data_IF_673922761797
#
_entry.id   IF_673922761797
#
_cell.length_a   1.000
_cell.length_b   1.000
_cell.length_c   1.000
_cell.angle_alpha   90.00
_cell.angle_beta   90.00
_cell.angle_gamma   90.00
#
_symmetry.space_group_name_H-M   'P 1'
#
loop_
_entity.id
_entity.type
_entity.pdbx_description
1 polymer ?
#
# COMPACT_ATOMS: atom_id res chain seq x y z
N UNK A 1 17.40 12.31 24.58
CA UNK A 1 17.00 11.78 23.82
C UNK A 1 16.36 13.00 22.62
N UNK A 2 17.05 13.03 20.77
CA UNK A 2 16.84 13.69 20.10
C UNK A 2 15.13 14.05 19.88
N UNK A 3 15.06 15.00 19.19
CA UNK A 3 13.49 15.33 18.56
C UNK A 3 13.38 13.91 17.61
N UNK A 4 14.34 13.74 17.01
CA UNK A 4 14.40 12.55 16.19
C UNK A 4 13.93 11.09 16.64
N UNK A 5 14.47 10.81 18.11
CA UNK A 5 14.16 9.63 18.71
C UNK A 5 12.76 9.83 19.23
N UNK A 6 12.01 10.89 19.61
CA UNK A 6 10.84 11.24 20.24
C UNK A 6 9.76 10.62 19.03
N UNK A 7 10.08 11.51 17.46
CA UNK A 7 9.51 11.15 16.36
C UNK A 7 9.30 9.48 16.29
N UNK A 8 10.76 9.12 16.36
CA UNK A 8 10.53 7.60 16.58
C UNK A 8 9.47 6.79 17.33
N UNK A 9 9.50 6.83 18.50
CA UNK A 9 8.46 6.50 19.19
C UNK A 9 7.58 6.63 19.09
N UNK A 10 7.00 7.14 18.00
CA UNK A 10 5.59 7.56 18.31
C UNK A 10 5.16 6.67 16.69
N UNK A 11 6.02 5.75 16.32
CA UNK A 11 5.66 5.16 15.07
C UNK A 11 6.13 3.94 15.18
N UNK A 12 4.95 3.31 14.51
CA UNK A 12 5.09 0.84 14.88
C UNK A 12 5.97 0.58 14.36
N UNK A 13 7.56 1.32 14.54
CA UNK A 13 8.51 0.73 13.59
C UNK A 13 8.44 -0.70 12.73
N UNK A 14 7.91 -1.35 13.49
CA UNK A 14 7.81 -2.76 13.14
C UNK A 14 6.77 -3.13 12.15
N UNK A 15 6.03 -2.00 11.73
CA UNK A 15 5.16 -1.68 10.55
C UNK A 15 5.46 -1.84 9.35
N UNK A 16 6.73 -0.81 9.36
CA UNK A 16 7.50 -0.19 8.13
C UNK A 16 8.69 -1.48 7.86
N UNK A 17 9.08 -2.42 8.27
CA UNK A 17 9.48 -3.56 7.98
C UNK A 17 9.07 -4.50 7.58
N UNK A 18 7.53 -4.66 8.11
CA UNK A 18 6.68 -5.84 7.72
C UNK A 18 6.10 -5.02 6.07
N UNK A 19 5.79 -3.98 6.09
CA UNK A 19 5.82 -3.26 4.59
C UNK A 19 7.28 -3.67 3.40
N UNK A 20 8.42 -3.70 3.96
CA UNK A 20 9.67 -3.59 3.40
C UNK A 20 9.29 -5.66 2.68
N UNK A 21 8.96 -6.48 3.73
CA UNK A 21 9.01 -7.46 3.44
C UNK A 21 7.63 -7.40 2.38
N UNK A 22 6.98 -7.03 2.87
CA UNK A 22 6.20 -6.99 1.29
C UNK A 22 6.26 -6.63 0.08
N UNK A 23 7.21 -5.65 -0.30
CA UNK A 23 7.33 -5.29 -1.56
C UNK A 23 8.53 -6.05 -1.67
N UNK A 24 9.07 -6.82 -0.95
CA UNK A 24 9.90 -7.87 -1.37
C UNK A 24 9.07 -8.90 -2.18
N UNK A 25 8.14 -9.41 -1.68
CA UNK A 25 7.43 -10.45 -1.62
C UNK A 25 7.17 -10.28 -2.99
N UNK A 26 6.42 -8.91 -3.67
CA UNK A 26 5.88 -7.95 -5.18
C UNK A 26 6.67 -8.38 -5.89
N UNK A 27 7.96 -7.52 -5.21
CA UNK A 27 9.17 -7.85 -6.55
C UNK A 27 9.94 -9.46 -7.42
N UNK A 28 9.78 -10.19 -5.95
CA UNK A 28 9.37 -12.05 -6.41
C UNK A 28 8.41 -12.17 -7.28
N UNK A 29 7.46 -11.67 -6.83
CA UNK A 29 6.18 -12.00 -8.15
C UNK A 29 6.17 -11.40 -9.12
N UNK A 30 7.08 -10.52 -9.15
CA UNK A 30 7.28 -9.63 -10.64
C UNK A 30 8.38 -9.92 -11.39
N UNK A 31 9.43 -10.23 -10.83
CA UNK A 31 10.84 -10.75 -11.50
C UNK A 31 11.00 -12.27 -11.67
N UNK A 32 10.80 -12.82 -10.78
CA UNK A 32 10.59 -14.34 -10.35
C UNK A 32 9.59 -15.16 -10.72
N UNK A 33 8.15 -14.83 -11.05
CA UNK A 33 6.61 -15.50 -11.51
C UNK A 33 6.39 -14.86 -13.17
N UNK A 34 6.19 -13.44 -12.81
CA UNK A 34 5.67 -12.56 -14.35
C UNK A 34 6.48 -12.95 -15.06
N UNK A 35 7.74 -12.00 -14.80
CA UNK A 35 8.62 -11.32 -16.28
C UNK A 35 8.26 -10.44 -16.59
N UNK A 36 8.50 -9.95 -17.73
CA UNK A 36 8.25 -8.42 -19.05
C UNK A 36 7.23 -9.30 -19.41
N UNK A 37 5.99 -8.45 -19.87
CA UNK A 37 4.83 -9.08 -20.92
C UNK A 37 5.89 -9.25 -22.36
N UNK A 38 5.97 -10.42 -23.34
CA UNK A 38 6.80 -11.00 -24.61
C UNK A 38 5.28 -11.19 -25.32
N UNK A 39 5.39 -10.98 -26.66
CA UNK A 39 4.11 -11.29 -27.54
C UNK A 39 3.04 -11.55 -27.06
N UNK A 40 2.31 -10.94 -26.07
CA UNK A 40 1.13 -10.71 -25.50
C UNK A 40 1.18 -11.88 -24.21
N UNK A 41 2.12 -12.92 -24.17
CA UNK A 41 1.86 -13.95 -23.04
C UNK A 41 3.01 -13.31 -21.52
N UNK A 42 2.91 -13.64 -20.53
CA UNK A 42 3.55 -13.40 -19.56
C UNK A 42 4.30 -14.55 -19.56
N UNK A 43 6.22 -14.59 -19.23
CA UNK A 43 7.00 -15.30 -19.25
C UNK A 43 7.82 -15.47 -17.41
N UNK A 44 7.89 -16.26 -17.20
CA UNK A 44 8.24 -16.85 -16.07
C UNK A 44 9.62 -17.23 -16.40
N UNK A 45 10.11 -15.55 -15.27
CA UNK A 45 11.73 -14.95 -15.46
C UNK A 45 12.63 -15.77 -14.96
N UNK A 46 11.77 -16.86 -13.56
CA UNK A 46 13.31 -17.28 -12.84
C UNK A 46 12.30 -18.67 -12.70
N UNK A 47 12.54 -19.85 -13.50
CA UNK A 47 11.68 -20.87 -13.15
C UNK A 47 11.81 -21.85 -12.29
N UNK A 48 13.38 -21.86 -11.50
CA UNK A 48 13.37 -22.35 -10.02
C UNK A 48 12.80 -21.70 -9.06
N UNK A 49 12.22 -20.33 -9.12
CA UNK A 49 11.62 -19.27 -7.82
C UNK A 49 10.22 -19.60 -7.87
N UNK A 50 9.84 -20.05 -9.61
CA UNK A 50 8.45 -20.16 -9.65
C UNK A 50 7.41 -20.49 -8.12
N UNK A 51 7.62 -21.82 -7.96
CA UNK A 51 6.81 -22.17 -6.90
C UNK A 51 6.54 -20.93 -5.71
N UNK A 52 7.58 -20.14 -5.24
CA UNK A 52 7.70 -19.75 -4.21
C UNK A 52 7.32 -18.14 -4.31
N UNK A 53 7.61 -17.69 -6.00
CA UNK A 53 7.19 -16.29 -6.26
C UNK A 53 5.85 -16.07 -6.55
N UNK A 54 5.11 -17.02 -6.93
CA UNK A 54 4.10 -17.04 -7.31
C UNK A 54 3.30 -16.30 -6.18
N UNK A 55 3.33 -16.68 -4.71
CA UNK A 55 2.34 -16.09 -4.19
C UNK A 55 3.13 -14.34 -3.44
N UNK A 56 4.03 -13.81 -3.95
CA UNK A 56 4.47 -12.75 -3.80
C UNK A 56 3.36 -11.64 -4.02
N UNK A 57 1.88 -12.27 -5.04
CA UNK A 57 1.26 -11.34 -5.21
C UNK A 57 0.62 -10.54 -3.46
N UNK A 58 0.35 -11.32 -2.88
CA UNK A 58 -0.09 -11.36 -1.57
C UNK A 58 0.70 -10.60 -0.34
N UNK A 59 1.98 -9.50 -0.90
CA UNK A 59 2.69 -9.10 -0.74
C UNK A 59 1.23 -7.72 -0.57
N UNK A 60 0.59 -6.99 -1.53
CA UNK A 60 -0.51 -6.53 -1.62
C UNK A 60 -1.62 -6.15 -0.51
N UNK A 61 -2.21 -7.80 -0.36
CA UNK A 61 -3.05 -7.40 1.04
C UNK A 61 -2.22 -7.04 2.03
N UNK A 62 -0.86 -7.26 2.15
CA UNK A 62 -0.61 -7.19 3.65
C UNK A 62 -0.33 -5.50 3.79
N UNK A 63 -0.41 -4.90 2.58
CA UNK A 63 -0.29 -3.06 2.84
C UNK A 63 -1.36 -2.97 3.04
N UNK A 64 -2.41 -3.66 2.64
CA UNK A 64 -3.82 -2.55 2.72
C UNK A 64 -3.93 -3.33 4.49
N UNK A 65 -4.01 -4.10 4.93
CA UNK A 65 -4.08 -4.82 6.27
C UNK A 65 -2.70 -3.86 7.14
N UNK A 66 -1.85 -3.39 6.67
CA UNK A 66 -1.16 -2.38 7.67
C UNK A 66 -1.54 -0.79 7.44
N UNK A 67 -2.49 -0.49 6.07
CA UNK A 67 -2.66 0.83 5.98
C UNK A 67 -4.34 0.78 6.82
N UNK A 68 -4.96 0.00 6.50
CA UNK A 68 -6.22 0.00 7.62
C UNK A 68 -5.85 0.55 8.85
N UNK A 69 -4.91 -0.55 9.69
CA UNK A 69 -4.07 0.20 10.88
C UNK A 69 -3.51 1.71 11.13
N UNK A 70 -2.41 2.19 10.04
CA UNK A 70 -1.99 3.38 10.54
C UNK A 70 -3.08 4.38 9.92
N UNK A 71 -3.89 4.41 9.22
CA UNK A 71 -4.72 5.13 8.85
C UNK A 71 -5.61 5.74 9.60
N UNK A 72 -6.13 4.42 10.33
CA UNK A 72 -7.15 4.86 11.98
C UNK A 72 -6.03 5.24 12.98
N UNK A 73 -5.10 4.65 12.84
CA UNK A 73 -3.54 5.88 13.90
C UNK A 73 -3.71 7.32 13.34
N UNK A 74 -3.33 7.29 12.47
CA UNK A 74 -3.02 8.68 11.97
C UNK A 74 -4.24 9.77 12.05
N UNK A 75 -5.36 8.89 11.57
CA UNK A 75 -6.31 10.17 12.19
C UNK A 75 -6.81 10.19 13.17
N UNK A 76 -6.61 10.11 14.24
CA UNK A 76 -6.61 10.43 15.63
C UNK A 76 -6.39 11.40 15.87
N UNK A 77 -7.05 12.39 16.80
CA UNK A 77 -6.87 13.69 17.03
C UNK A 77 -6.46 14.52 15.79
N UNK A 78 -6.87 14.40 14.70
CA UNK A 78 -6.73 15.57 13.49
C UNK A 78 -8.10 15.76 12.66
N UNK A 79 -8.18 16.87 12.14
CA UNK A 79 -9.52 17.15 11.25
C UNK A 79 -9.43 16.79 9.99
N UNK A 80 -10.05 16.41 9.16
CA UNK A 80 -10.10 15.81 8.15
C UNK A 80 -9.53 16.45 6.76
N UNK A 81 -9.45 17.77 6.58
CA UNK A 81 -8.01 18.82 5.86
C UNK A 81 -6.89 18.02 6.43
N UNK A 82 -6.36 18.44 7.84
CA UNK A 82 -5.08 18.05 8.13
C UNK A 82 -4.49 16.60 7.77
N UNK A 83 -6.05 15.58 7.80
CA UNK A 83 -5.86 14.21 7.06
C UNK A 83 -5.05 14.31 5.71
N UNK A 84 -6.40 14.64 5.22
CA UNK A 84 -5.92 14.95 3.60
C UNK A 84 -4.76 15.00 3.31
N UNK A 85 -4.61 16.58 3.74
CA UNK A 85 -2.99 17.12 3.31
C UNK A 85 -1.74 16.24 3.44
N UNK A 86 -1.96 15.36 5.03
CA UNK A 86 -0.65 14.85 5.02
C UNK A 86 -0.66 13.76 4.22
N UNK A 87 -1.77 12.98 3.92
CA UNK A 87 -1.77 12.12 2.88
C UNK A 87 -1.37 12.20 1.59
N UNK A 88 -1.80 12.91 0.86
CA UNK A 88 -1.52 13.96 -0.26
C UNK A 88 -0.60 14.26 -0.23
N UNK A 89 0.46 15.12 0.64
CA UNK A 89 1.54 15.10 0.35
C UNK A 89 2.51 14.03 0.87
N UNK A 90 2.22 12.48 1.47
CA UNK A 90 2.90 11.55 1.38
C UNK A 90 3.05 10.38 0.48
N UNK A 91 2.06 10.96 -0.63
CA UNK A 91 2.09 9.92 -2.16
C UNK A 91 1.88 10.91 -3.10
N UNK A 92 1.62 11.95 -3.24
CA UNK A 92 0.94 12.86 -5.05
C UNK A 92 2.84 13.09 -5.28
N UNK A 93 3.48 13.63 -4.08
CA UNK A 93 5.18 14.33 -5.27
C UNK A 93 5.97 13.33 -5.81
N UNK A 94 6.01 12.10 -4.55
CA UNK A 94 6.83 10.96 -4.88
C UNK A 94 6.29 10.12 -5.91
N UNK A 95 5.26 9.95 -5.97
CA UNK A 95 4.18 9.20 -7.55
C UNK A 95 4.45 9.93 -8.90
N UNK A 96 4.31 11.19 -8.94
CA UNK A 96 4.72 11.99 -9.77
C UNK A 96 5.88 12.04 -10.17
N UNK A 97 6.64 12.52 -9.77
CA UNK A 97 8.29 11.46 -9.89
C UNK A 97 8.58 10.75 -10.46
N UNK A 98 8.53 9.10 -9.91
CA UNK A 98 8.36 7.85 -10.32
C UNK A 98 7.43 7.81 -11.61
N UNK A 99 6.41 7.92 -11.50
CA UNK A 99 6.24 8.10 -12.55
C UNK A 99 6.50 8.31 -13.73
N UNK A 100 6.86 9.60 -13.93
CA UNK A 100 7.84 10.02 -14.53
C UNK A 100 9.10 9.81 -15.03
N UNK A 101 9.92 9.40 -13.78
CA UNK A 101 11.36 8.60 -14.75
C UNK A 101 10.28 6.90 -15.03
N UNK A 102 9.91 6.50 -14.91
CA UNK A 102 9.16 5.59 -15.16
C UNK A 102 8.67 6.23 -16.98
N UNK A 103 7.92 7.29 -17.22
CA UNK A 103 7.36 7.51 -18.35
C UNK A 103 8.91 7.62 -19.30
N UNK A 104 10.04 8.58 -19.15
CA UNK A 104 11.16 8.74 -19.58
C UNK A 104 11.88 7.53 -19.95
N UNK A 105 11.54 6.74 -19.13
CA UNK A 105 12.71 5.57 -18.88
C UNK A 105 11.58 4.82 -20.63
N UNK A 106 10.54 4.41 -20.45
CA UNK A 106 9.67 3.94 -21.21
C UNK A 106 9.93 4.89 -22.89
N UNK A 107 10.33 6.13 -23.17
CA UNK A 107 10.10 6.73 -24.22
C UNK A 107 12.25 6.69 -24.30
N UNK A 108 13.23 6.80 -23.58
CA UNK A 108 14.50 6.28 -24.26
C UNK A 108 15.05 5.24 -24.39
N UNK A 109 14.15 4.07 -23.61
CA UNK A 109 14.70 2.76 -23.65
C UNK A 109 13.60 1.63 -23.97
N UNK A 110 12.30 1.56 -23.84
CA UNK A 110 11.63 1.23 -23.78
C UNK A 110 11.54 0.05 -25.60
N UNK A 111 11.77 -0.66 -25.46
CA UNK A 111 11.03 -1.76 -27.09
C UNK A 111 10.07 -1.69 -27.90
N UNK A 112 10.11 -1.60 -28.74
CA UNK A 112 9.10 -1.24 -29.78
C UNK A 112 7.32 -1.58 -29.34
N UNK A 113 7.14 -3.05 -28.24
CA UNK A 113 6.21 -3.36 -27.88
C UNK A 113 6.08 -3.16 -26.27
N UNK A 114 7.27 -2.02 -25.50
CA UNK A 114 6.86 -0.88 -25.07
C UNK A 114 6.66 0.41 -25.01
N UNK A 115 5.40 0.79 -25.54
CA UNK A 115 5.08 1.97 -25.89
C UNK A 115 4.66 2.82 -25.27
N UNK A 116 4.74 4.39 -24.78
CA UNK A 116 3.93 5.15 -24.47
C UNK A 116 3.70 6.64 -24.70
N UNK A 117 2.85 7.38 -24.39
CA UNK A 117 2.24 8.31 -24.94
C UNK A 117 2.12 9.71 -23.77
N UNK A 118 2.34 11.02 -24.32
CA UNK A 118 2.22 12.03 -23.59
C UNK A 118 0.86 12.02 -23.02
N UNK A 119 -0.46 11.45 -23.47
CA UNK A 119 -1.47 11.17 -23.22
C UNK A 119 -1.47 10.58 -21.95
N UNK A 120 -0.87 9.36 -22.19
CA UNK A 120 -1.02 8.32 -20.68
C UNK A 120 -0.38 9.13 -19.87
N UNK A 121 0.87 9.80 -19.88
CA UNK A 121 1.44 10.25 -18.95
C UNK A 121 0.42 11.28 -18.17
N UNK A 122 -0.27 12.03 -19.07
CA UNK A 122 -1.42 13.21 -18.57
C UNK A 122 -2.63 12.61 -17.62
N UNK A 123 -3.11 10.96 -18.11
CA UNK A 123 -4.26 10.36 -17.99
C UNK A 123 -3.44 9.83 -16.29
N UNK A 124 -2.60 9.46 -16.67
CA UNK A 124 -1.92 8.92 -15.25
C UNK A 124 -1.52 10.18 -13.51
N UNK A 125 -2.04 11.25 -14.00
CA UNK A 125 -1.86 12.46 -13.48
C UNK A 125 -2.78 12.91 -12.37
N UNK A 126 -4.44 12.01 -12.65
CA UNK A 126 -5.03 11.85 -11.33
C UNK A 126 -5.03 10.63 -10.40
N UNK A 127 -4.14 9.63 -10.91
CA UNK A 127 -3.38 8.04 -10.10
C UNK A 127 -5.17 7.22 -10.74
N UNK A 128 -5.17 7.26 -11.84
CA UNK A 128 -6.79 6.69 -12.11
C UNK A 128 -6.84 7.01 -13.64
N UNK A 129 -5.64 6.21 -14.63
CA UNK A 129 -5.22 6.85 -16.14
C UNK A 129 -6.47 5.57 -16.54
N UNK A 130 -7.05 4.78 -15.95
CA UNK A 130 -8.32 3.68 -16.73
C UNK A 130 -9.44 4.58 -16.88
N UNK A 131 -9.89 5.31 -15.91
CA UNK A 131 -11.12 6.50 -16.18
C UNK A 131 -11.42 7.18 -17.26
N UNK A 132 -9.59 7.50 -18.14
CA UNK A 132 -9.71 7.94 -19.50
C UNK A 132 -9.31 6.99 -20.50
N UNK A 133 -9.63 5.77 -20.13
CA UNK A 133 -9.40 4.79 -21.30
C UNK A 133 -7.69 4.87 -21.63
N UNK A 134 -6.65 4.95 -20.26
CA UNK A 134 -5.58 4.44 -20.66
C UNK A 134 -4.98 3.96 -19.89
N UNK A 135 -3.52 2.88 -19.67
CA UNK A 135 -3.21 2.40 -19.35
C UNK A 135 -2.75 3.09 -17.76
N UNK A 136 -2.55 2.44 -16.80
CA UNK A 136 -1.03 2.84 -15.61
C UNK A 136 0.03 3.16 -16.23
N UNK A 137 0.83 4.20 -16.04
CA UNK A 137 2.58 4.15 -16.51
C UNK A 137 3.13 2.95 -16.07
N UNK A 138 2.78 2.83 -14.89
CA UNK A 138 3.27 1.10 -14.60
C UNK A 138 1.94 0.55 -13.63
N UNK A 139 2.20 -0.72 -13.84
CA UNK A 139 1.21 -2.26 -13.55
C UNK A 139 1.02 -2.02 -12.19
N UNK A 140 1.65 -1.45 -11.43
CA UNK A 140 1.67 -1.83 -9.88
C UNK A 140 0.92 -0.27 -9.63
N UNK A 141 0.67 0.55 -10.01
CA UNK A 141 0.09 1.92 -10.01
C UNK A 141 -2.15 1.27 -9.23
N UNK A 142 -2.56 0.55 -9.45
CA UNK A 142 -3.68 -0.21 -9.81
C UNK A 142 -4.08 -0.01 -7.78
N UNK A 143 -3.11 -0.85 -7.26
CA UNK A 143 -3.24 -0.55 -5.73
C UNK A 143 -2.79 0.63 -4.85
N UNK A 144 -2.18 2.12 -5.88
CA UNK A 144 -2.40 3.26 -5.20
C UNK A 144 -3.88 4.02 -5.46
N UNK A 145 -4.87 3.10 -6.28
CA UNK A 145 -6.26 3.67 -6.30
C UNK A 145 -6.57 3.51 -5.38
N UNK A 146 -6.72 2.10 -5.08
CA UNK A 146 -7.26 1.60 -3.65
C UNK A 146 -6.70 2.38 -2.43
N UNK A 147 -5.81 2.89 -2.38
CA UNK A 147 -5.18 3.09 -1.12
C UNK A 147 -6.10 4.78 -0.98
N UNK A 148 -6.11 5.41 -2.09
CA UNK A 148 -6.63 6.80 -3.09
C UNK A 148 -8.20 7.05 -1.96
N UNK A 149 -8.67 5.98 -2.82
CA UNK A 149 -9.97 5.78 -2.90
C UNK A 149 -10.36 5.88 -1.03
N UNK A 150 -9.52 4.63 -0.67
CA UNK A 150 -9.81 4.47 1.04
C UNK A 150 -9.26 5.62 1.83
N UNK A 151 -7.95 6.69 1.43
CA UNK A 151 -8.36 7.85 2.19
C UNK A 151 -9.19 9.08 1.90
N UNK A 152 -10.15 8.70 0.96
CA UNK A 152 -10.55 9.69 0.20
C UNK A 152 -12.38 9.32 1.26
N UNK A 153 -12.36 8.55 1.31
CA UNK A 153 -13.28 7.84 2.19
C UNK A 153 -13.20 8.03 3.58
N UNK A 154 -11.92 8.13 4.21
CA UNK A 154 -11.57 8.27 5.49
C UNK A 154 -11.80 9.45 5.60
N UNK A 155 -11.07 10.07 4.70
CA UNK A 155 -11.56 12.00 4.79
C UNK A 155 -12.84 12.96 5.19
N UNK A 156 -13.61 12.08 4.57
CA UNK A 156 -15.03 11.66 4.18
C UNK A 156 -15.82 11.58 5.53
N UNK A 157 -15.56 10.42 6.08
CA UNK A 157 -16.29 10.21 7.23
C UNK A 157 -15.64 10.63 8.52
N UNK A 158 -14.56 11.16 8.04
CA UNK A 158 -14.07 12.17 8.98
C UNK A 158 -14.75 13.44 9.14
N UNK A 159 -14.80 14.12 8.08
CA UNK A 159 -15.80 15.58 8.20
C UNK A 159 -17.03 15.47 8.84
N UNK A 160 -17.86 14.19 8.52
CA UNK A 160 -19.15 13.71 9.65
C UNK A 160 -18.96 13.40 10.80
N UNK A 161 -17.43 13.63 11.41
CA UNK A 161 -16.95 12.59 12.72
C UNK A 161 -17.68 11.71 13.09
N UNK A 162 -17.65 10.66 11.99
CA UNK A 162 -17.60 9.12 12.29
C UNK A 162 -16.46 8.28 12.26
N UNK A 163 -15.52 8.88 11.88
CA UNK A 163 -14.26 8.39 11.80
C UNK A 163 -13.28 8.78 12.59
N UNK A 164 -12.74 8.08 13.40
CA UNK A 164 -12.74 6.57 13.75
C UNK A 164 -13.36 6.54 15.30
N UNK A 165 -14.61 7.36 15.41
CA UNK A 165 -16.01 7.17 16.48
C UNK A 165 -16.30 5.96 16.40
N UNK A 166 -16.92 5.24 15.14
CA UNK A 166 -17.82 4.66 15.06
C UNK A 166 -17.26 3.33 14.28
N UNK A 167 -16.07 3.14 14.42
CA UNK A 167 -14.90 1.79 13.23
C UNK A 167 -16.28 0.21 13.39
N UNK A 168 -16.80 -0.06 14.09
CA UNK A 168 -17.94 -1.26 14.31
C UNK A 168 -18.85 -0.92 12.56
N UNK A 169 -19.36 0.07 13.35
CA UNK A 169 -20.48 0.48 12.21
C UNK A 169 -19.87 0.70 10.56
N UNK A 170 -18.75 1.48 10.63
CA UNK A 170 -18.11 1.04 9.41
C UNK A 170 -18.10 0.19 8.77
N UNK A 171 -17.39 -0.45 9.57
CA UNK A 171 -16.74 -2.04 9.09
C UNK A 171 -17.59 -2.92 8.77
N UNK A 172 -19.41 -2.79 9.95
CA UNK A 172 -20.46 -3.93 9.26
C UNK A 172 -20.79 -3.33 8.32
N UNK A 173 -21.21 -1.71 8.02
CA UNK A 173 -21.66 -1.53 6.60
C UNK A 173 -21.03 -1.88 5.53
N UNK A 174 -19.53 -1.97 5.57
CA UNK A 174 -18.52 -1.86 4.42
C UNK A 174 -18.73 -3.53 4.05
N UNK A 175 -18.46 -4.38 5.36
CA UNK A 175 -18.24 -5.53 4.92
C UNK A 175 -19.74 -6.18 4.15
N UNK A 176 -21.13 -5.54 4.90
CA UNK A 176 -22.62 -5.05 4.13
C UNK A 176 -22.64 -5.65 2.56
N UNK A 177 -22.19 -4.19 2.65
CA UNK A 177 -22.07 -3.71 1.15
C UNK A 177 -21.02 -4.58 0.04
N UNK A 178 -19.85 -5.31 0.62
CA UNK A 178 -18.81 -6.07 -0.05
C UNK A 178 -19.90 -6.94 -0.33
N UNK A 179 -20.71 -8.02 0.58
CA UNK A 179 -21.30 -9.35 0.29
C UNK A 179 -22.71 -9.20 -0.48
N UNK A 180 -23.13 -7.90 -0.48
CA UNK A 180 -24.52 -7.05 -0.92
C UNK A 180 -24.01 -7.08 -2.73
N UNK A 181 -23.01 -6.25 -3.10
CA UNK A 181 -22.73 -6.38 -4.37
C UNK A 181 -22.33 -7.44 -4.94
N UNK A 182 -21.37 -8.64 -4.03
CA UNK A 182 -20.92 -9.93 -4.59
C UNK A 182 -22.05 -10.97 -4.63
N UNK A 183 -23.34 -10.73 -4.20
CA UNK A 183 -24.42 -11.50 -4.17
C UNK A 183 -25.52 -11.11 -5.32
N UNK A 184 -25.53 -9.63 -5.55
CA UNK A 184 -26.51 -9.11 -6.05
C UNK A 184 -26.34 -7.99 -7.66
N UNK A 185 -25.08 -7.60 -7.00
CA UNK A 185 -24.97 -6.39 -8.14
C UNK A 185 -23.91 -6.59 -9.38
N UNK A 186 -22.86 -7.35 -8.87
CA UNK A 186 -21.48 -7.42 -10.01
C UNK A 186 -21.29 -6.29 -10.90
N UNK A 187 -21.72 -4.91 -9.86
CA UNK A 187 -20.76 -3.70 -10.62
C UNK A 187 -19.53 -3.36 -11.12
N UNK A 188 -18.74 -3.56 -11.68
CA UNK A 188 -17.63 -2.89 -11.97
C UNK A 188 -17.00 -1.58 -10.92
N UNK A 189 -18.10 -0.49 -11.49
CA UNK A 189 -18.21 0.65 -10.54
C UNK A 189 -18.21 0.22 -8.87
N UNK A 190 -19.06 -0.26 -8.52
CA UNK A 190 -19.35 -0.39 -6.81
C UNK A 190 -18.09 -0.78 -6.67
N UNK A 191 -17.34 -2.51 -6.92
CA UNK A 191 -16.14 -2.86 -6.27
C UNK A 191 -15.29 -1.79 -6.28
N UNK A 192 -14.81 -1.06 -7.61
CA UNK A 192 -14.00 0.21 -7.56
C UNK A 192 -14.53 1.00 -6.36
N UNK A 193 -15.38 1.79 -6.51
CA UNK A 193 -15.72 2.60 -5.60
C UNK A 193 -15.87 2.56 -3.90
N UNK A 194 -16.19 1.30 -3.93
CA UNK A 194 -16.16 0.97 -2.14
C UNK A 194 -14.99 0.02 -2.04
N UNK A 195 -14.04 -0.41 -2.56
CA UNK A 195 -13.05 -1.89 -2.62
C UNK A 195 -13.73 -2.89 -2.02
N UNK A 196 -14.73 -3.21 -3.23
CA UNK A 196 -15.41 -4.34 -2.61
C UNK A 196 -14.64 -5.99 -2.51
N UNK A 197 -13.35 -6.11 -3.31
CA UNK A 197 -12.19 -6.31 -3.53
C UNK A 197 -11.21 -6.84 -2.23
N UNK A 198 -11.42 -5.22 -1.48
CA UNK A 198 -9.96 -5.38 -0.72
C UNK A 198 -10.88 -4.99 0.35
N UNK A 199 -12.14 -5.00 0.78
CA UNK A 199 -12.67 -4.33 1.85
C UNK A 199 -12.39 -5.46 3.32
N UNK A 200 -12.00 -6.57 3.31
CA UNK A 200 -11.62 -7.70 4.08
C UNK A 200 -9.84 -6.99 5.06
N UNK A 201 -9.36 -6.93 4.03
CA UNK A 201 -8.18 -6.20 4.20
C UNK A 201 -7.85 -5.22 5.17
N UNK A 202 -8.65 -4.25 4.70
CA UNK A 202 -8.61 -2.67 5.38
C UNK A 202 -9.14 -3.25 6.81
N UNK A 203 -10.60 -3.69 6.94
CA UNK A 203 -11.62 -4.05 7.82
C UNK A 203 -10.93 -4.52 8.92
N UNK A 204 -9.54 -5.57 8.28
CA UNK A 204 -8.68 -6.24 9.54
C UNK A 204 -7.67 -5.06 9.94
N UNK A 205 -7.39 -4.39 9.41
CA UNK A 205 -6.18 -3.44 9.66
C UNK A 205 -6.98 -2.26 11.23
N UNK A 206 -8.54 -1.76 10.70
CA UNK A 206 -9.17 -1.29 11.30
C UNK A 206 -9.37 -2.17 12.72
N UNK A 207 -9.93 -2.84 12.67
CA UNK A 207 -10.18 -4.10 13.94
C UNK A 207 -8.82 -3.94 14.63
N UNK A 208 -8.06 -4.27 14.12
CA UNK A 208 -6.35 -4.61 14.63
C UNK A 208 -5.97 -3.15 15.75
N UNK A 209 -6.52 -1.98 15.05
CA UNK A 209 -6.09 -0.57 15.67
C UNK A 209 -6.72 -0.39 16.65
N UNK A 210 -8.50 -0.81 16.98
CA UNK A 210 -9.27 -0.84 17.86
C UNK A 210 -8.49 -2.06 19.19
N UNK A 211 -8.11 -3.32 18.82
CA UNK A 211 -7.59 -3.69 19.90
C UNK A 211 -6.35 -3.49 20.61
N UNK A 212 -5.42 -2.60 19.51
CA UNK A 212 -4.47 -2.00 20.24
C UNK A 212 -4.61 -0.40 20.97
N UNK A 213 -6.15 0.20 20.45
CA UNK A 213 -6.67 0.61 21.85
C UNK A 213 -7.15 0.09 23.30
N UNK A 214 -6.54 -0.60 23.34
CA UNK A 214 -7.40 -1.44 24.10
C UNK A 214 -8.73 -2.32 24.11
N UNK A 215 -9.45 -2.27 22.96
CA UNK A 215 -10.92 -2.62 23.49
C UNK A 215 -10.90 -4.02 23.59
N UNK A 216 -11.59 -5.07 24.09
CA UNK A 216 -11.80 -6.51 24.11
C UNK A 216 -12.80 -7.14 24.15
N UNK A 217 -13.85 -6.47 23.80
CA UNK A 217 -15.68 -7.20 23.67
C UNK A 217 -15.92 -8.09 22.65
N UNK A 218 -16.91 -8.66 22.98
CA UNK A 218 -17.63 -9.98 22.02
C UNK A 218 -17.43 -9.39 20.85
N UNK A 219 -18.30 -8.11 20.75
CA UNK A 219 -18.13 -7.73 19.74
C UNK A 219 -17.09 -7.37 18.78
N UNK A 220 -16.37 -6.91 19.05
CA UNK A 220 -15.11 -6.57 18.85
C UNK A 220 -14.22 -8.13 17.64
N UNK A 221 -14.23 -8.81 18.57
CA UNK A 221 -13.62 -9.94 18.21
C UNK A 221 -14.21 -11.06 17.51
N UNK A 222 -15.70 -10.34 16.99
CA UNK A 222 -17.05 -11.19 16.36
C UNK A 222 -16.73 -10.66 14.79
N UNK A 223 -16.46 -9.32 14.98
CA UNK A 223 -16.07 -7.93 13.63
C UNK A 223 -14.72 -8.41 13.05
N UNK A 224 -13.90 -8.63 13.95
CA UNK A 224 -12.79 -9.36 13.60
C UNK A 224 -12.59 -10.78 12.73
N UNK A 225 -13.13 -11.02 13.47
CA UNK A 225 -13.65 -12.88 12.94
C UNK A 225 -13.76 -12.71 11.33
N UNK A 226 -15.19 -12.18 11.13
CA UNK A 226 -16.23 -11.56 9.81
C UNK A 226 -14.65 -11.10 9.20
N UNK A 227 -13.75 -10.28 9.40
CA UNK A 227 -13.23 -9.53 8.71
C UNK A 227 -12.07 -10.02 8.07
N UNK A 228 -11.34 -11.22 8.76
CA UNK A 228 -10.34 -12.06 8.71
C UNK A 228 -11.20 -13.18 7.35
N UNK A 229 -12.26 -13.35 7.75
CA UNK A 229 -13.23 -14.55 7.10
C UNK A 229 -13.47 -13.95 5.84
N UNK A 230 -13.70 -12.22 5.59
CA UNK A 230 -13.78 -11.84 4.20
C UNK A 230 -12.55 -11.88 3.56
N UNK A 231 -11.72 -11.19 4.18
CA UNK A 231 -10.02 -11.13 3.75
C UNK A 231 -9.10 -12.39 3.05
N UNK A 232 -9.91 -13.78 3.95
CA UNK A 232 -9.29 -14.80 3.12
C UNK A 232 -10.23 -15.18 1.78
N UNK A 233 -11.65 -15.06 2.32
CA UNK A 233 -12.33 -15.13 0.63
C UNK A 233 -11.86 -14.23 -0.08
N UNK A 234 -10.92 -12.97 -0.26
CA UNK A 234 -11.06 -12.33 -1.08
C UNK A 234 -9.59 -12.26 -1.72
N UNK A 235 -8.71 -13.27 -0.89
CA UNK A 235 -7.47 -13.51 -1.02
C UNK A 235 -7.88 -14.98 -2.10
N UNK A 236 -8.95 -15.96 -1.71
CA UNK A 236 -8.84 -17.00 -2.67
C UNK A 236 -9.76 -16.87 -4.04
N UNK A 237 -10.72 -15.75 -4.08
CA UNK A 237 -10.95 -15.23 -5.18
C UNK A 237 -10.33 -14.19 -6.33
N UNK A 238 -9.44 -13.44 -5.29
CA UNK A 238 -8.05 -12.57 -6.44
C UNK A 238 -7.32 -14.02 -7.05
N UNK A 239 -7.05 -15.20 -6.44
CA UNK A 239 -6.29 -16.30 -6.71
C UNK A 239 -6.47 -16.84 -8.12
N UNK A 240 -8.33 -16.93 -8.13
CA UNK A 240 -9.00 -17.34 -9.43
C UNK A 240 -8.94 -16.94 -10.50
N UNK A 241 -8.47 -15.16 -10.21
CA UNK A 241 -8.72 -13.95 -11.49
C UNK A 241 -7.43 -13.31 -11.50
N UNK A 242 -6.20 -14.06 -11.12
CA UNK A 242 -5.25 -13.71 -11.92
C UNK A 242 -4.60 -14.67 -12.84
N UNK A 243 -4.40 -13.55 -13.81
CA UNK A 243 -3.25 -14.64 -15.11
C UNK A 243 -2.56 -15.19 -14.60
N UNK A 244 -2.38 -16.03 -14.72
CA UNK A 244 -1.29 -17.23 -14.65
C UNK A 244 -0.36 -17.88 -15.62
N UNK A 245 0.82 -17.18 -15.54
CA UNK A 245 1.64 -17.77 -16.39
C UNK A 245 1.65 -19.33 -16.89
N UNK A 246 1.94 -19.75 -17.82
CA UNK A 246 1.77 -21.07 -18.07
C UNK A 246 0.67 -22.26 -17.93
N UNK A 247 -0.60 -21.41 -17.20
CA UNK A 247 -1.78 -21.88 -16.69
C UNK A 247 -1.03 -22.58 -14.94
N UNK A 248 -0.06 -21.74 -14.54
CA UNK A 248 0.24 -22.94 -12.76
C UNK A 248 -1.01 -22.11 -11.96
N UNK A 249 -1.22 -23.65 -11.37
CA UNK A 249 -2.71 -22.96 -10.06
C UNK A 249 -2.05 -22.60 -9.29
N UNK A 250 -2.68 -21.69 -8.34
CA UNK A 250 -2.66 -21.97 -6.87
C UNK A 250 -2.89 -22.21 -5.71
N UNK A 251 -2.27 -22.87 -4.82
CA UNK A 251 -2.67 -23.96 -3.84
C UNK A 251 -3.40 -22.66 -2.76
N UNK A 252 -4.73 -23.07 -3.10
CA UNK A 252 -5.38 -22.37 -2.01
C UNK A 252 -5.02 -22.45 -0.67
N UNK A 253 -4.78 -23.84 -0.26
CA UNK A 253 -4.16 -23.78 1.48
C UNK A 253 -3.03 -23.08 1.94
N UNK A 254 -1.52 -22.33 0.88
CA UNK A 254 -0.88 -22.27 0.97
C UNK A 254 -1.80 -20.48 1.05
N UNK A 255 -2.60 -19.83 0.24
CA UNK A 255 -3.04 -18.24 0.52
C UNK A 255 -3.47 -18.22 1.69
N UNK A 256 -4.09 -19.34 2.29
CA UNK A 256 -4.89 -18.99 3.19
C UNK A 256 -4.16 -19.15 4.26
N UNK A 257 -2.99 -19.92 4.72
CA UNK A 257 -1.97 -19.86 5.07
C UNK A 257 -1.22 -18.75 5.40
N UNK A 258 -0.48 -17.80 4.20
CA UNK A 258 -0.06 -16.94 3.85
C UNK A 258 -0.80 -15.88 4.69
N UNK A 259 -2.01 -15.66 4.61
CA UNK A 259 -2.88 -14.78 4.75
C UNK A 259 -3.31 -14.86 6.14
N UNK A 260 -3.33 -15.75 6.68
CA UNK A 260 -3.65 -15.78 8.55
C UNK A 260 -2.45 -15.24 9.35
N UNK A 261 -1.16 -15.98 8.48
CA UNK A 261 0.27 -16.26 9.29
C UNK A 261 0.24 -14.55 8.99
N UNK A 262 0.20 -13.86 8.09
CA UNK A 262 0.56 -12.31 7.59
C UNK A 262 -0.48 -11.57 8.95
N UNK A 263 -1.57 -11.86 9.25
CA UNK A 263 -2.60 -10.81 9.93
C UNK A 263 -1.89 -11.18 11.04
N UNK A 264 -1.61 -12.53 11.81
CA UNK A 264 -1.69 -12.86 13.32
C UNK A 264 0.37 -12.24 13.82
N UNK A 265 1.24 -11.79 12.47
CA UNK A 265 2.19 -11.08 12.46
C UNK A 265 2.27 -9.70 12.80
N UNK A 266 1.31 -9.43 12.26
CA UNK A 266 0.86 -7.75 11.71
C UNK A 266 -0.10 -7.51 13.54
N UNK A 267 -0.89 -8.20 13.79
CA UNK A 267 -1.88 -8.33 14.79
C UNK A 267 -0.28 -7.99 16.40
N UNK A 268 0.59 -9.15 16.06
CA UNK A 268 1.76 -9.51 17.16
C UNK A 268 2.41 -7.91 17.11
N UNK A 269 3.09 -7.92 15.71
CA UNK A 269 3.23 -6.61 15.24
C UNK A 269 3.33 -4.89 16.47
N UNK A 270 1.88 -5.00 16.13
CA UNK A 270 1.43 -3.47 17.08
C UNK A 270 1.53 -4.03 18.75
N UNK A 271 1.94 -4.96 19.17
CA UNK A 271 2.28 -5.01 20.44
C UNK A 271 3.78 -4.82 20.60
N UNK A 272 4.54 -4.37 19.40
CA UNK A 272 6.09 -4.67 20.07
C UNK A 272 5.74 -3.38 20.11
N UNK A 273 6.52 -2.54 21.06
CA UNK A 273 6.70 -1.10 21.26
C UNK A 273 8.57 -0.76 20.53
N UNK A 274 9.38 -1.18 20.58
CA UNK A 274 10.54 -1.03 20.30
C UNK A 274 11.32 -2.21 19.45
N UNK A 275 11.99 -2.02 18.81
CA UNK A 275 12.54 -2.77 17.97
C UNK A 275 14.28 -2.79 18.41
N UNK A 276 15.31 -3.94 18.63
CA UNK A 276 16.71 -3.43 18.88
C UNK A 276 17.41 -3.54 17.63
N UNK A 277 16.96 -2.39 16.84
CA UNK A 277 17.10 -1.62 15.59
C UNK A 277 17.80 -0.11 16.20
N UNK A 278 18.89 0.11 15.08
CA UNK A 278 19.18 1.47 15.30
C UNK A 278 18.00 2.23 14.65
N UNK A 279 17.20 3.30 15.37
CA UNK A 279 16.10 4.09 14.51
C UNK A 279 16.36 5.02 13.32
N UNK A 280 17.44 5.17 12.76
CA UNK A 280 17.70 5.32 11.95
C UNK A 280 17.73 4.74 10.68
N UNK A 281 18.36 3.34 10.42
CA UNK A 281 17.86 2.10 10.24
C UNK A 281 16.41 2.13 9.37
N UNK A 282 15.76 1.80 11.01
CA UNK A 282 14.01 1.80 10.76
C UNK A 282 13.67 2.82 9.85
N UNK A 283 13.73 4.00 9.82
CA UNK A 283 13.65 5.12 9.31
C UNK A 283 14.19 5.38 7.52
N UNK A 284 14.99 4.49 7.31
CA UNK A 284 15.50 4.50 6.31
C UNK A 284 14.47 3.78 5.31
N UNK A 285 14.33 2.13 6.22
CA UNK A 285 13.80 0.87 5.97
C UNK A 285 12.26 1.72 5.67
N UNK A 286 11.36 1.88 6.09
CA UNK A 286 10.39 2.60 6.23
C UNK A 286 10.25 3.75 5.28
N UNK A 287 11.89 4.43 4.73
CA UNK A 287 11.56 5.53 3.82
C UNK A 287 11.69 5.28 2.49
N UNK A 288 12.66 3.97 2.19
CA UNK A 288 12.36 3.45 0.89
C UNK A 288 11.54 2.88 0.24
N UNK A 289 10.72 2.26 1.13
CA UNK A 289 9.15 1.03 0.87
C UNK A 289 8.60 1.86 -0.46
N UNK A 290 8.11 3.27 -0.48
CA UNK A 290 7.64 3.44 -1.37
C UNK A 290 8.30 3.85 -2.67
N UNK A 291 9.12 4.78 -2.73
CA UNK A 291 9.94 4.29 -3.82
C UNK A 291 10.34 3.07 -4.75
N UNK A 292 10.69 2.66 -3.97
CA UNK A 292 10.79 1.35 -4.11
C UNK A 292 9.41 0.38 -4.50
N UNK A 293 8.61 0.19 -4.19
CA UNK A 293 7.07 0.52 -4.77
C UNK A 293 6.51 0.59 -6.13
N UNK A 294 7.04 2.07 -6.24
CA UNK A 294 6.82 2.52 -7.79
C UNK A 294 7.67 2.07 -8.64
N UNK A 295 8.71 2.15 -8.49
CA UNK A 295 9.90 1.94 -9.48
C UNK A 295 10.23 0.71 -9.98
N UNK A 296 9.63 -0.67 -8.93
CA UNK A 296 10.05 -2.05 -9.09
C UNK A 296 9.95 -2.36 -10.24
N UNK A 297 8.41 -2.33 -10.90
CA UNK A 297 7.94 -3.16 -12.22
C UNK A 297 8.45 -2.66 -13.71
N UNK A 298 7.75 -1.65 -13.74
CA UNK A 298 7.96 -1.20 -15.52
C UNK A 298 8.98 -0.69 -15.29
N UNK A 299 9.85 -0.14 -15.11
CA UNK A 299 11.20 0.34 -15.03
C UNK A 299 12.35 -0.66 -15.26
N UNK A 300 11.88 -1.57 -14.32
CA UNK A 300 13.16 -2.49 -14.51
C UNK A 300 12.89 -3.66 -16.10
N UNK A 301 11.56 -4.04 -15.91
CA UNK A 301 10.93 -4.65 -17.09
C UNK A 301 11.62 -4.09 -18.11
N UNK A 302 11.22 -2.61 -18.65
CA UNK A 302 11.92 -1.91 -19.26
C UNK A 302 13.52 -2.60 -19.84
N UNK A 303 14.20 -1.90 -18.46
CA UNK A 303 15.88 -2.42 -18.78
C UNK A 303 15.73 -3.51 -19.06
N UNK A 304 15.14 -4.63 -18.72
CA UNK A 304 15.53 -6.36 -18.55
C UNK A 304 15.53 -6.45 -20.41
N UNK A 305 14.12 -5.95 -20.78
CA UNK A 305 13.61 -6.26 -22.27
C UNK A 305 14.50 -5.80 -23.37
N UNK A 306 15.44 -4.48 -22.69
CA UNK A 306 16.60 -3.62 -23.66
C UNK A 306 17.44 -4.22 -23.82
N UNK A 307 18.07 -4.82 -22.60
CA UNK A 307 19.65 -5.49 -22.56
C UNK A 307 19.40 -7.01 -23.20
N UNK A 308 18.42 -7.81 -23.35
CA UNK A 308 18.40 -9.24 -23.59
C UNK A 308 19.56 -9.66 -23.31
N UNK A 309 19.60 -9.92 -21.82
CA UNK A 309 20.65 -10.93 -21.11
C UNK A 309 20.91 -12.41 -21.40
N UNK A 310 22.71 -12.50 -21.59
CA UNK A 310 22.74 -13.70 -21.53
C UNK A 310 22.37 -14.58 -20.49
N UNK A 311 22.41 -14.08 -19.09
CA UNK A 311 21.32 -14.51 -18.15
C UNK A 311 20.52 -13.79 -17.17
N UNK A 312 19.59 -14.01 -17.13
CA UNK A 312 18.43 -13.59 -16.55
C UNK A 312 18.81 -13.51 -15.04
N UNK A 313 18.72 -14.08 -14.58
CA UNK A 313 19.34 -14.21 -13.22
C UNK A 313 20.12 -13.26 -12.10
N UNK A 314 21.10 -12.97 -13.10
CA UNK A 314 22.43 -11.66 -13.01
C UNK A 314 21.85 -9.99 -13.14
N UNK A 315 20.85 -10.12 -14.74
CA UNK A 315 20.46 -9.04 -14.76
C UNK A 315 19.38 -8.51 -13.76
N UNK A 316 18.50 -9.64 -13.95
CA UNK A 316 17.54 -9.14 -12.40
C UNK A 316 17.93 -8.96 -10.84
N UNK A 317 19.15 -9.63 -10.58
CA UNK A 317 19.55 -8.92 -9.12
C UNK A 317 20.60 -7.54 -9.33
N UNK A 318 21.09 -7.18 -10.65
CA UNK A 318 21.74 -6.24 -10.95
C UNK A 318 20.67 -4.97 -11.02
N UNK A 319 19.21 -5.60 -11.89
CA UNK A 319 18.19 -4.44 -11.69
C UNK A 319 17.48 -4.05 -10.52
N UNK A 320 17.19 -5.19 -9.68
CA UNK A 320 16.90 -5.20 -8.18
C UNK A 320 17.72 -4.01 -7.45
N UNK A 321 19.18 -4.51 -7.41
CA UNK A 321 20.07 -3.85 -6.85
C UNK A 321 19.82 -1.95 -7.04
N UNK A 322 19.78 -1.92 -8.07
CA UNK A 322 19.95 -0.92 -9.09
C UNK A 322 18.40 0.17 -8.79
N UNK A 323 17.15 -0.70 -8.57
CA UNK A 323 16.22 0.26 -8.27
C UNK A 323 16.26 0.15 -6.79
N UNK A 324 16.82 -0.02 -5.94
CA UNK A 324 16.65 -0.28 -4.40
C UNK A 324 17.56 1.00 -4.45
N UNK A 325 18.74 1.21 -4.80
CA UNK A 325 19.85 2.52 -4.88
C UNK A 325 19.01 3.80 -5.40
N UNK A 326 18.13 3.26 -6.10
CA UNK A 326 17.54 4.62 -6.68
C UNK A 326 16.49 4.98 -6.00
N UNK A 327 15.89 3.92 -5.62
CA UNK A 327 14.71 4.50 -4.24
C UNK A 327 15.36 4.83 -3.47
N UNK A 328 16.67 4.91 -2.96
CA UNK A 328 17.55 5.42 -1.80
C UNK A 328 17.52 6.83 -2.12
N UNK A 329 17.80 6.96 -3.55
CA UNK A 329 18.10 8.50 -3.63
C UNK A 329 17.12 9.14 -3.70
N UNK A 330 15.68 8.41 -4.38
CA UNK A 330 14.60 9.24 -4.38
C UNK A 330 13.98 9.26 -3.01
N UNK A 331 13.98 8.65 -2.42
CA UNK A 331 13.37 9.28 -1.04
C UNK A 331 14.05 9.94 -0.01
N UNK A 332 15.70 10.08 -0.19
CA UNK A 332 16.63 11.09 0.46
C UNK A 332 16.74 12.36 -0.27
N UNK A 333 16.29 12.75 -1.33
CA UNK A 333 16.46 13.83 -1.87
C UNK A 333 15.69 14.60 -2.88
N UNK A 334 14.77 13.64 -2.92
CA UNK A 334 12.83 14.20 -3.64
C UNK A 334 12.03 13.83 -2.71
N UNK A 335 11.28 12.81 -2.19
CA UNK A 335 10.57 12.25 -1.56
C UNK A 335 10.59 13.22 -0.08
N UNK A 336 11.58 13.52 0.49
CA UNK A 336 11.47 13.84 1.86
C UNK A 336 11.17 15.24 1.30
N UNK A 337 12.24 16.19 1.17
CA UNK A 337 11.96 17.57 0.85
C UNK A 337 10.27 17.85 0.15
N UNK A 338 10.15 17.17 -1.05
CA UNK A 338 8.46 17.62 -1.11
C UNK A 338 7.88 17.32 -0.42
N UNK A 339 7.34 15.65 0.29
CA UNK A 339 6.54 15.88 1.06
C UNK A 339 6.39 17.13 2.36
N UNK A 340 7.93 17.54 2.88
CA UNK A 340 7.53 18.91 3.86
C UNK A 340 7.02 19.61 3.04
N UNK A 341 7.52 20.22 1.46
CA UNK A 341 7.31 21.35 0.81
C UNK A 341 5.74 21.65 0.95
N UNK A 342 5.16 20.59 -0.05
CA UNK A 342 3.44 20.18 -0.11
C UNK A 342 3.19 20.42 0.86
N UNK A 343 3.02 19.81 2.36
CA UNK A 343 2.10 19.80 3.42
C UNK A 343 2.54 21.10 3.95
N UNK A 344 3.70 22.13 3.78
CA UNK A 344 3.65 23.68 4.46
C UNK A 344 2.78 24.36 3.83
N UNK A 345 2.87 23.87 1.95
CA UNK A 345 2.24 25.09 1.23
C UNK A 345 0.42 24.70 1.21
N UNK A 346 0.26 23.26 1.30
CA UNK A 346 -1.45 22.89 1.36
C UNK A 346 -1.84 23.18 3.05
N UNK A 347 -0.81 23.34 3.76
CA UNK A 347 -1.52 23.79 5.44
C UNK A 347 -1.12 25.39 5.52
N UNK A 348 -0.73 26.09 5.25
CA UNK A 348 -1.43 27.61 4.64
C UNK A 348 -2.03 28.24 4.01
N UNK A 349 -2.14 27.55 2.63
CA UNK A 349 -3.22 27.55 1.99
C UNK A 349 -4.45 27.38 2.79
N UNK A 350 -4.98 25.80 3.57
CA UNK A 350 -5.46 25.86 4.16
C UNK A 350 -6.58 26.95 5.51
N UNK A 351 -5.32 26.97 5.92
CA UNK A 351 -5.54 28.41 7.21
C UNK A 351 -5.67 29.48 6.84
N UNK A 352 -5.32 29.81 5.20
CA UNK A 352 -5.55 30.97 4.92
C UNK A 352 -7.36 30.86 4.05
N UNK A 353 -7.91 29.92 3.84
CA UNK A 353 -9.38 29.49 3.49
C UNK A 353 -9.77 29.89 4.86
N UNK A 354 -9.43 29.89 6.02
CA UNK A 354 -10.09 29.17 7.33
C UNK A 354 -10.43 28.17 7.51
N UNK A 355 -9.98 26.81 6.50
CA UNK A 355 -10.31 25.38 6.95
C UNK A 355 -9.55 25.29 8.24
N UNK A 356 -10.33 24.38 9.12
CA UNK A 356 -9.11 23.40 10.54
C UNK A 356 -8.50 23.05 10.06
N UNK A 357 -6.86 23.24 10.53
CA UNK A 357 -6.09 22.38 10.36
C UNK A 357 -5.38 22.06 11.28
N UNK A 358 -6.07 20.97 12.15
CA UNK A 358 -4.89 20.57 13.46
C UNK A 358 -3.77 18.95 12.80
N UNK A 359 -2.55 19.26 13.26
CA UNK A 359 -2.06 18.50 13.24
C UNK A 359 -1.75 17.43 14.42
N UNK A 360 -2.10 16.19 14.12
CA UNK A 360 -2.13 15.14 15.45
C UNK A 360 -1.38 15.64 16.29
N UNK A 361 -2.08 16.04 18.07
CA UNK A 361 -1.28 15.52 19.27
C UNK A 361 -1.69 13.63 19.40
N UNK A 362 -0.42 13.40 18.76
CA UNK A 362 -0.31 11.51 19.41
C UNK A 362 -0.42 11.79 20.85
N UNK A 363 -0.94 11.62 21.75
CA UNK A 363 -1.27 11.53 23.46
C UNK A 363 -0.46 10.23 23.33
N UNK A 364 0.30 10.12 24.65
CA UNK A 364 1.29 9.13 24.33
C UNK A 364 0.52 7.89 25.31
N UNK A 365 0.29 6.79 25.39
CA UNK A 365 -0.92 6.07 26.22
C UNK A 365 -0.44 6.21 27.43
N UNK A 366 0.21 7.12 27.94
CA UNK A 366 0.56 7.18 29.87
C UNK A 366 -0.46 8.08 30.27
N UNK A 367 -1.50 9.10 30.04
CA UNK A 367 -2.34 9.71 30.39
C UNK A 367 -3.75 8.78 30.87
N UNK A 368 -4.02 7.42 30.35
CA UNK A 368 -5.06 7.35 30.83
C UNK A 368 -4.84 6.32 32.40
N UNK A 369 -2.85 5.94 32.80
CA UNK A 369 -2.64 5.69 33.50
C UNK A 369 -2.41 6.12 34.77
N UNK A 370 -2.60 7.44 34.79
CA UNK A 370 -2.52 8.55 35.86
C UNK A 370 -3.42 8.40 36.53
N UNK A 371 -4.77 8.78 36.03
CA UNK A 371 -6.20 8.80 36.38
C UNK A 371 -7.01 8.01 37.59
N UNK A 372 -6.03 6.72 37.47
CA UNK A 372 -6.58 5.77 38.76
C UNK A 372 -5.70 5.32 39.33
N UNK A 373 -4.63 6.41 39.49
CA UNK A 373 -3.91 6.18 40.82
C UNK A 373 -4.62 7.21 42.20
#
# INVERSE_FOLDING_TARGET
MSANDLKAASRVQVLDLLRLVAVVGVIFYHYGFRGPPSQGTTQIALPWMASFSQYGFLGVPIFFVISGFVIAYSAEGRTATGFAIARFSRIYPTFLFCMTLTFLALLTMGPPNFTTSFAQWCANLFIAAPMFRQPYMDGAYWSLVVEVVFYAWVAVLMAFKVFPRRLDLIILIWLGLTFANELTIDAPIFERLFLADDSGFFAVGLAIYEFYRGRRDFKLYSIFALSVGTAVFQCLHRATHIDSPAGVSFESGVIVAICLISIAIIFLATRLRQLPLPAGLVMAIGGITYPLYLLHMQLGYVVLSAIQPASVIWAVAAIIAGVLLLSWIVWRFVERPAQRWTKTVLTAEAERRGLPVSTSQVAQPTDVARSLA
#
